data_IF_141609542072
#
_entry.id   IF_141609542072
#
_cell.length_a   1.000
_cell.length_b   1.000
_cell.length_c   1.000
_cell.angle_alpha   90.00
_cell.angle_beta   90.00
_cell.angle_gamma   90.00
#
_symmetry.space_group_name_H-M   'P 1'
#
loop_
_entity.id
_entity.type
_entity.pdbx_description
1 polymer ?
#
# COMPACT_ATOMS: atom_id res chain seq x y z
N UNK A 1 -34.30 27.51 -53.98
CA UNK A 1 -34.32 27.12 -52.82
C UNK A 1 -32.97 27.50 -52.00
N UNK A 2 -33.23 26.77 -50.71
CA UNK A 2 -33.47 27.79 -49.27
C UNK A 2 -31.95 28.84 -48.97
N UNK A 3 -32.36 29.73 -48.61
CA UNK A 3 -31.52 30.74 -47.44
C UNK A 3 -30.92 30.06 -46.41
N UNK A 4 -31.92 28.87 -45.51
CA UNK A 4 -31.32 28.14 -44.69
C UNK A 4 -30.35 26.85 -44.75
N UNK A 5 -30.19 26.35 -46.27
CA UNK A 5 -29.23 25.49 -46.47
C UNK A 5 -28.17 26.13 -46.64
N UNK A 6 -28.05 27.03 -47.70
CA UNK A 6 -26.26 27.37 -47.30
C UNK A 6 -25.71 27.93 -46.05
N UNK A 7 -26.90 28.28 -45.45
CA UNK A 7 -26.82 29.08 -43.95
C UNK A 7 -26.31 27.79 -43.17
N UNK A 8 -26.60 26.81 -42.95
CA UNK A 8 -26.51 25.08 -42.87
C UNK A 8 -25.21 24.51 -43.36
N UNK A 9 -24.84 24.90 -44.43
CA UNK A 9 -23.79 24.31 -45.24
C UNK A 9 -22.56 25.18 -44.92
N UNK A 10 -22.43 26.78 -44.24
CA UNK A 10 -21.55 27.46 -43.48
C UNK A 10 -21.65 27.38 -42.28
N UNK A 11 -22.61 26.83 -42.01
CA UNK A 11 -22.62 26.76 -39.90
C UNK A 11 -21.85 25.48 -39.72
N UNK A 12 -21.63 24.48 -40.93
CA UNK A 12 -20.87 23.17 -40.37
C UNK A 12 -19.73 23.09 -40.66
N UNK A 13 -19.10 24.17 -41.93
CA UNK A 13 -17.75 24.06 -42.56
C UNK A 13 -16.90 25.51 -40.85
N UNK A 14 -18.26 26.33 -40.77
CA UNK A 14 -17.53 27.06 -39.67
C UNK A 14 -17.66 26.22 -38.26
N UNK A 15 -18.19 25.59 -37.83
CA UNK A 15 -19.36 25.05 -36.94
C UNK A 15 -19.44 26.17 -35.49
N UNK A 16 -19.82 27.20 -36.25
CA UNK A 16 -20.61 28.47 -35.89
C UNK A 16 -21.68 29.22 -36.33
N UNK A 17 -22.45 29.97 -36.03
CA UNK A 17 -22.94 30.87 -36.85
C UNK A 17 -22.03 31.99 -37.78
N UNK A 18 -22.38 32.13 -38.75
CA UNK A 18 -21.15 33.90 -39.48
C UNK A 18 -21.98 34.88 -38.74
N UNK A 19 -23.29 35.03 -37.73
CA UNK A 19 -22.91 36.26 -37.67
C UNK A 19 -22.94 36.23 -36.16
N UNK A 20 -22.36 35.43 -35.50
CA UNK A 20 -21.85 34.98 -34.15
C UNK A 20 -20.50 35.67 -34.04
N UNK A 21 -19.74 35.24 -35.21
CA UNK A 21 -18.57 36.13 -35.88
C UNK A 21 -18.55 37.48 -35.38
N UNK A 22 -19.38 38.13 -36.25
CA UNK A 22 -19.38 39.45 -36.47
C UNK A 22 -20.02 39.97 -35.30
N UNK A 23 -21.17 39.39 -34.47
CA UNK A 23 -21.42 39.69 -33.25
C UNK A 23 -19.71 39.91 -32.26
N UNK A 24 -19.38 38.84 -31.83
CA UNK A 24 -17.45 39.10 -31.32
C UNK A 24 -16.84 39.96 -31.84
N UNK A 25 -16.94 40.36 -33.28
CA UNK A 25 -16.03 41.57 -33.75
C UNK A 25 -16.50 42.63 -33.20
N UNK A 26 -17.77 42.99 -33.62
CA UNK A 26 -18.41 43.99 -32.99
C UNK A 26 -18.36 44.58 -31.53
N UNK A 27 -18.50 43.56 -30.63
CA UNK A 27 -18.72 43.31 -29.14
C UNK A 27 -16.88 43.55 -28.55
N UNK A 28 -16.03 43.29 -29.68
CA UNK A 28 -14.58 43.64 -29.11
C UNK A 28 -13.96 44.51 -29.54
N UNK A 29 -14.37 45.58 -30.62
CA UNK A 29 -14.59 47.20 -30.52
C UNK A 29 -15.12 47.97 -30.31
N UNK A 30 -16.40 48.01 -29.74
CA UNK A 30 -17.04 48.40 -28.93
C UNK A 30 -16.23 48.75 -27.02
N UNK A 31 -15.85 47.12 -26.97
CA UNK A 31 -14.69 46.81 -25.70
C UNK A 31 -13.36 47.78 -25.79
N UNK A 32 -12.98 48.05 -27.35
CA UNK A 32 -11.75 48.65 -27.28
C UNK A 32 -12.18 50.36 -27.13
N UNK A 33 -13.16 50.66 -28.08
CA UNK A 33 -13.44 52.20 -28.32
C UNK A 33 -13.47 52.29 -26.58
N UNK A 34 -14.27 52.21 -25.71
CA UNK A 34 -14.35 52.64 -24.29
C UNK A 34 -12.96 52.73 -23.89
N UNK A 35 -12.43 51.92 -23.68
CA UNK A 35 -10.90 51.55 -23.68
C UNK A 35 -10.13 52.61 -24.10
N UNK A 36 -10.08 52.80 -25.25
CA UNK A 36 -9.73 53.89 -25.89
C UNK A 36 -10.19 55.83 -25.46
N UNK A 37 -11.15 55.94 -24.83
CA UNK A 37 -12.10 56.87 -24.72
C UNK A 37 -11.45 56.99 -23.10
N UNK A 38 -11.50 55.78 -22.31
CA UNK A 38 -11.02 55.50 -21.02
C UNK A 38 -9.40 56.33 -20.35
N UNK A 39 -8.46 55.63 -21.42
CA UNK A 39 -7.22 56.16 -21.66
C UNK A 39 -7.21 57.84 -22.39
N UNK A 40 -7.72 58.33 -22.62
CA UNK A 40 -7.62 59.49 -23.06
C UNK A 40 -8.50 60.37 -21.87
N UNK A 41 -9.47 59.88 -21.68
CA UNK A 41 -9.76 60.81 -20.27
C UNK A 41 -9.20 60.98 -19.30
N UNK A 42 -8.46 59.67 -18.66
CA UNK A 42 -7.62 59.14 -17.87
C UNK A 42 -6.05 60.00 -18.23
N UNK A 43 -5.62 59.69 -19.45
CA UNK A 43 -4.55 60.76 -20.23
C UNK A 43 -4.55 62.01 -19.92
N UNK A 44 -5.55 62.87 -20.15
CA UNK A 44 -5.82 64.13 -20.02
C UNK A 44 -6.13 64.75 -18.87
N UNK A 45 -6.60 63.74 -17.69
CA UNK A 45 -6.40 64.11 -16.56
C UNK A 45 -5.70 63.78 -15.37
N UNK A 46 -4.31 63.28 -16.25
CA UNK A 46 -3.11 63.27 -15.70
C UNK A 46 -2.38 63.86 -16.06
N UNK A 47 -2.86 64.84 -17.53
CA UNK A 47 -1.60 65.45 -17.96
C UNK A 47 -0.83 66.73 -17.06
N UNK A 48 0.14 66.78 -16.92
CA UNK A 48 0.29 68.28 -16.16
C UNK A 48 -0.44 69.93 -16.81
N UNK A 49 -0.85 70.91 -16.37
CA UNK A 49 -1.59 71.91 -16.78
C UNK A 49 -0.81 72.35 -18.20
N UNK A 50 0.46 72.87 -17.89
CA UNK A 50 1.43 73.01 -19.22
C UNK A 50 1.56 72.47 -20.22
N UNK A 51 1.21 71.63 -20.77
CA UNK A 51 1.09 70.08 -21.47
C UNK A 51 -0.55 70.42 -22.45
N UNK A 52 -1.33 71.11 -21.14
CA UNK A 52 -2.36 71.42 -21.64
C UNK A 52 -3.05 73.01 -21.87
N UNK A 53 -1.38 73.34 -22.37
CA UNK A 53 -1.53 75.06 -22.40
C UNK A 53 -2.11 75.94 -21.20
N UNK A 54 -2.00 75.31 -19.84
CA UNK A 54 -2.85 76.10 -19.27
C UNK A 54 -1.69 76.92 -18.18
N UNK A 55 -1.56 78.20 -18.21
CA UNK A 55 -0.52 79.07 -17.52
C UNK A 55 -1.06 79.26 -16.01
N UNK A 56 -0.57 78.20 -15.09
CA UNK A 56 -1.44 77.44 -13.80
C UNK A 56 -0.21 78.65 -12.83
N UNK A 57 -0.46 80.17 -11.91
CA UNK A 57 0.21 80.30 -10.78
C UNK A 57 -0.74 79.81 -9.97
N UNK A 58 0.15 78.76 -8.71
CA UNK A 58 -0.26 78.32 -7.63
C UNK A 58 -0.33 78.64 -6.82
N UNK A 59 -0.55 79.87 -6.36
CA UNK A 59 -0.94 81.09 -5.89
C UNK A 59 -1.77 82.10 -5.59
N UNK A 60 -2.38 82.07 -7.35
CA UNK A 60 -4.18 82.34 -7.17
C UNK A 60 -4.92 81.99 -6.58
N UNK A 61 -6.00 81.77 -5.76
CA UNK A 61 -6.73 80.95 -5.91
C UNK A 61 -8.04 80.68 -6.82
N UNK A 62 -8.17 81.46 -7.85
CA UNK A 62 -8.85 81.37 -8.92
C UNK A 62 -8.20 80.32 -10.09
N UNK A 63 -6.92 79.68 -9.49
CA UNK A 63 -6.59 78.32 -10.57
C UNK A 63 -6.96 77.26 -10.32
N UNK A 64 -7.77 77.21 -8.73
CA UNK A 64 -7.98 75.95 -8.25
C UNK A 64 -9.58 75.69 -8.64
N UNK A 65 -9.94 76.70 -8.87
CA UNK A 65 -11.45 76.75 -9.55
C UNK A 65 -10.75 76.65 -10.87
N UNK A 66 -10.26 77.17 -11.69
CA UNK A 66 -10.02 76.68 -13.66
C UNK A 66 -9.65 75.05 -13.63
N UNK A 67 -8.89 74.89 -12.74
CA UNK A 67 -7.93 72.79 -12.72
C UNK A 67 -9.69 72.23 -12.86
N UNK A 68 -10.63 72.67 -11.33
CA UNK A 68 -11.74 72.10 -11.36
C UNK A 68 -12.28 72.26 -12.55
N UNK A 69 -12.41 73.10 -12.87
CA UNK A 69 -13.56 73.46 -14.72
C UNK A 69 -12.99 72.90 -15.77
N UNK A 70 -11.60 72.95 -15.74
CA UNK A 70 -10.98 71.92 -16.99
C UNK A 70 -11.24 70.78 -16.89
N UNK A 71 -11.38 69.64 -15.42
CA UNK A 71 -11.22 68.74 -15.54
C UNK A 71 -13.14 68.19 -15.41
N UNK A 72 -13.92 69.06 -15.23
CA UNK A 72 -15.45 69.23 -15.79
C UNK A 72 -15.82 69.15 -17.48
N UNK A 73 -14.33 69.84 -18.23
CA UNK A 73 -14.84 69.97 -19.61
C UNK A 73 -14.15 68.83 -20.66
N UNK A 74 -12.86 68.05 -19.89
CA UNK A 74 -11.97 66.96 -20.34
C UNK A 74 -13.63 65.84 -20.12
N UNK A 75 -14.23 65.76 -19.00
CA UNK A 75 -15.45 64.73 -18.89
C UNK A 75 -16.16 64.86 -20.00
N UNK A 76 -16.95 66.11 -20.04
CA UNK A 76 -17.78 66.48 -20.69
C UNK A 76 -17.82 66.52 -22.22
N UNK A 77 -15.89 66.52 -22.66
CA UNK A 77 -15.53 66.22 -23.94
C UNK A 77 -15.07 64.91 -24.23
N UNK A 78 -14.98 64.21 -22.97
CA UNK A 78 -15.17 62.43 -23.34
C UNK A 78 -16.00 62.08 -23.30
N UNK A 79 -16.97 62.12 -23.09
CA UNK A 79 -18.82 61.65 -23.11
C UNK A 79 -19.20 61.92 -24.80
N UNK A 80 -18.81 63.40 -25.04
CA UNK A 80 -19.12 63.57 -26.36
C UNK A 80 -18.44 63.00 -27.61
N UNK A 81 -17.33 62.53 -27.16
CA UNK A 81 -16.13 61.50 -28.41
C UNK A 81 -16.56 60.85 -27.90
N UNK A 82 -16.90 59.41 -26.81
CA UNK A 82 -17.42 58.65 -26.73
C UNK A 82 -19.30 58.24 -27.59
N UNK A 83 -20.24 59.50 -27.62
CA UNK A 83 -21.30 59.27 -28.50
C UNK A 83 -21.63 59.29 -29.92
N UNK A 84 -19.99 59.76 -29.93
CA UNK A 84 -19.32 60.18 -31.87
C UNK A 84 -19.17 59.04 -31.68
N UNK A 85 -18.46 58.65 -31.10
CA UNK A 85 -17.49 57.16 -31.48
C UNK A 85 -18.94 56.08 -31.87
N UNK A 86 -19.34 55.65 -30.51
CA UNK A 86 -20.47 54.64 -30.71
C UNK A 86 -21.43 54.57 -31.79
N UNK A 87 -22.14 55.95 -32.09
CA UNK A 87 -22.91 56.05 -33.40
C UNK A 87 -21.92 56.31 -34.72
N UNK A 88 -20.60 56.22 -34.59
CA UNK A 88 -20.16 56.12 -35.69
C UNK A 88 -19.66 54.83 -36.15
N UNK A 89 -19.17 53.77 -34.86
CA UNK A 89 -18.80 52.51 -34.85
C UNK A 89 -19.80 51.61 -35.48
N UNK A 90 -20.95 51.82 -34.54
CA UNK A 90 -22.89 51.33 -35.42
C UNK A 90 -22.91 51.14 -36.63
N UNK A 91 -23.26 52.75 -37.00
CA UNK A 91 -23.71 52.86 -38.52
C UNK A 91 -22.11 52.24 -39.38
N UNK A 92 -20.95 51.76 -39.10
CA UNK A 92 -20.46 51.16 -40.29
C UNK A 92 -19.78 50.06 -39.89
N UNK A 93 -20.14 49.54 -38.48
CA UNK A 93 -19.88 48.42 -38.62
C UNK A 93 -21.51 46.86 -39.22
N UNK A 94 -22.46 47.66 -38.74
CA UNK A 94 -23.64 47.30 -39.66
C UNK A 94 -23.26 46.97 -41.11
N UNK A 95 -22.70 48.01 -41.83
CA UNK A 95 -22.04 47.76 -43.36
C UNK A 95 -21.34 46.80 -43.66
N UNK A 96 -20.67 46.91 -42.40
CA UNK A 96 -19.69 45.69 -42.53
C UNK A 96 -20.00 43.90 -42.36
N UNK A 97 -21.15 44.03 -41.41
CA UNK A 97 -21.88 42.99 -41.51
C UNK A 97 -22.68 42.81 -42.39
N UNK A 98 -23.64 43.24 -43.21
CA UNK A 98 -24.07 43.61 -44.35
C UNK A 98 -23.30 42.97 -45.41
N UNK A 99 -21.93 43.78 -45.53
CA UNK A 99 -20.71 43.25 -46.86
C UNK A 99 -20.41 41.60 -46.40
N UNK A 100 -20.02 41.47 -44.81
CA UNK A 100 -19.72 40.16 -44.76
C UNK A 100 -20.44 39.24 -45.08
N UNK A 101 -21.90 39.36 -44.62
CA UNK A 101 -23.06 38.13 -44.59
C UNK A 101 -23.29 37.77 -46.12
N UNK A 102 -22.78 39.32 -46.85
CA UNK A 102 -23.17 38.93 -48.19
C UNK A 102 -21.91 38.78 -49.46
N UNK A 103 -20.72 38.81 -48.76
CA UNK A 103 -19.61 38.88 -50.02
C UNK A 103 -18.62 37.87 -49.46
N UNK A 104 -18.49 37.80 -48.38
CA UNK A 104 -17.51 37.21 -47.78
C UNK A 104 -18.13 35.84 -46.77
N UNK A 105 -18.65 35.45 -46.15
CA UNK A 105 -19.35 34.30 -45.50
C UNK A 105 -20.67 34.04 -46.61
N UNK A 106 -20.27 34.26 -48.14
CA UNK A 106 -21.74 33.69 -48.84
C UNK A 106 -21.81 32.82 -49.39
N UNK A 107 -22.51 31.87 -50.52
CA UNK A 107 -22.34 31.00 -51.13
C UNK A 107 -22.87 31.56 -51.92
N UNK A 108 -22.85 31.27 -53.81
CA UNK A 108 -23.07 32.00 -54.93
C UNK A 108 -24.00 30.72 -55.05
N UNK A 109 -25.07 31.35 -55.52
CA UNK A 109 -26.50 29.91 -56.03
C UNK A 109 -25.84 29.14 -56.70
N UNK A 110 -25.52 29.41 -57.94
CA UNK A 110 -24.81 28.57 -58.80
C UNK A 110 -23.81 27.01 -58.80
N UNK A 111 -23.19 27.24 -56.97
CA UNK A 111 -22.22 26.67 -56.40
C UNK A 111 -22.71 25.70 -55.26
N UNK A 112 -23.86 25.91 -54.56
CA UNK A 112 -24.71 25.37 -53.24
C UNK A 112 -24.77 23.17 -53.93
N UNK A 113 -24.64 23.12 -54.79
CA UNK A 113 -24.93 21.58 -55.16
C UNK A 113 -24.06 21.03 -55.60
N UNK A 114 -22.44 22.18 -56.09
CA UNK A 114 -21.26 21.78 -55.93
C UNK A 114 -19.91 21.77 -54.31
N UNK A 115 -21.14 21.78 -53.45
CA UNK A 115 -19.68 22.19 -52.43
C UNK A 115 -19.84 20.91 -51.66
N UNK A 116 -18.75 20.29 -51.03
CA UNK A 116 -18.40 18.94 -50.35
C UNK A 116 -17.61 19.71 -49.57
N UNK A 117 -17.97 19.36 -47.92
CA UNK A 117 -17.14 19.56 -47.02
C UNK A 117 -16.38 18.32 -46.77
N UNK A 118 -15.08 18.62 -46.15
CA UNK A 118 -14.38 17.40 -46.31
C UNK A 118 -14.61 16.31 -44.72
N UNK A 119 -15.91 16.22 -44.18
CA UNK A 119 -16.38 15.61 -43.36
C UNK A 119 -17.38 14.47 -44.13
N UNK A 120 -17.79 15.09 -45.50
CA UNK A 120 -18.50 14.32 -46.31
C UNK A 120 -18.03 13.81 -47.53
N UNK A 121 -15.96 13.42 -47.04
CA UNK A 121 -15.17 12.84 -48.32
C UNK A 121 -15.85 11.26 -47.85
N UNK A 122 -15.91 9.85 -48.62
CA UNK A 122 -15.90 8.99 -48.80
C UNK A 122 -17.27 8.69 -48.01
N UNK A 123 -18.68 9.63 -47.70
CA UNK A 123 -19.77 9.58 -47.51
C UNK A 123 -20.19 9.08 -48.83
N UNK A 124 -20.75 7.80 -48.97
CA UNK A 124 -21.53 7.34 -50.03
C UNK A 124 -23.49 7.32 -49.29
N UNK A 125 -24.01 8.12 -49.93
CA UNK A 125 -25.46 8.68 -49.65
C UNK A 125 -26.20 7.63 -50.41
N UNK A 126 -25.66 6.93 -51.56
CA UNK A 126 -26.11 5.72 -51.83
C UNK A 126 -26.09 4.34 -50.95
N UNK A 127 -27.62 4.18 -50.24
CA UNK A 127 -27.85 3.01 -49.43
C UNK A 127 -27.78 2.08 -50.03
N UNK A 128 -26.38 1.37 -49.44
CA UNK A 128 -26.34 -0.22 -49.99
C UNK A 128 -27.71 -0.70 -49.75
N UNK A 129 -27.52 -1.91 -50.61
CA UNK A 129 -28.80 -3.33 -50.28
C UNK A 129 -28.66 -3.88 -49.14
N UNK A 130 -27.38 -4.14 -48.77
CA UNK A 130 -26.51 -4.98 -47.93
C UNK A 130 -25.93 -3.63 -46.55
N UNK A 131 -26.91 -2.58 -46.19
CA UNK A 131 -26.92 -1.91 -45.00
C UNK A 131 -27.74 -2.09 -43.69
N UNK A 132 -26.56 -2.06 -42.96
CA UNK A 132 -27.27 -2.81 -41.72
C UNK A 132 -28.17 -2.04 -41.14
N UNK A 133 -29.53 -2.88 -41.00
CA UNK A 133 -31.04 -2.69 -40.42
C UNK A 133 -31.10 -2.18 -39.39
N UNK A 134 -31.66 -1.79 -38.63
CA UNK A 134 -32.04 -1.25 -36.91
C UNK A 134 -32.00 -2.50 -36.16
N UNK A 135 -32.64 -3.08 -37.23
CA UNK A 135 -33.33 -4.78 -36.72
C UNK A 135 -32.13 -5.42 -36.34
N UNK A 136 -30.91 -5.74 -37.59
CA UNK A 136 -29.97 -6.65 -37.54
C UNK A 136 -28.67 -5.96 -35.99
N UNK A 137 -28.46 -4.64 -36.33
CA UNK A 137 -27.56 -3.81 -35.20
C UNK A 137 -28.58 -4.20 -33.61
N UNK A 138 -29.82 -4.67 -33.34
CA UNK A 138 -30.69 -4.67 -32.33
C UNK A 138 -30.48 -6.35 -31.97
N UNK A 139 -29.97 -6.86 -32.79
CA UNK A 139 -29.92 -8.55 -32.95
C UNK A 139 -28.66 -8.86 -32.21
N UNK A 140 -27.10 -8.05 -33.12
CA UNK A 140 -26.20 -8.17 -32.64
C UNK A 140 -25.53 -7.41 -31.52
N UNK A 141 -26.54 -6.31 -30.33
CA UNK A 141 -26.33 -5.85 -29.73
C UNK A 141 -26.97 -6.71 -28.56
N UNK A 142 -27.96 -7.60 -29.00
CA UNK A 142 -28.45 -8.70 -27.82
C UNK A 142 -27.87 -9.85 -27.96
N UNK A 143 -26.80 -10.46 -29.06
CA UNK A 143 -25.86 -11.11 -29.04
C UNK A 143 -24.68 -11.45 -28.43
N UNK A 144 -24.19 -9.77 -28.48
CA UNK A 144 -23.08 -9.40 -27.80
C UNK A 144 -23.59 -9.04 -25.86
N UNK A 145 -24.58 -8.83 -24.99
CA UNK A 145 -24.94 -9.08 -24.16
C UNK A 145 -25.04 -10.23 -23.49
N UNK A 146 -25.57 -10.71 -24.50
CA UNK A 146 -25.29 -12.88 -24.04
C UNK A 146 -24.17 -13.19 -23.72
N UNK A 147 -23.51 -12.63 -24.75
CA UNK A 147 -22.08 -13.53 -25.14
C UNK A 147 -20.98 -12.72 -23.93
N UNK A 148 -21.49 -11.57 -23.42
CA UNK A 148 -20.77 -10.49 -21.92
C UNK A 148 -20.94 -11.33 -20.74
N UNK A 149 -22.73 -12.29 -20.82
CA UNK A 149 -23.50 -12.62 -19.43
C UNK A 149 -22.53 -14.10 -19.43
N UNK A 150 -22.79 -15.13 -20.60
CA UNK A 150 -22.16 -16.20 -20.72
C UNK A 150 -20.44 -16.14 -20.24
N UNK A 151 -19.71 -14.83 -20.54
CA UNK A 151 -18.03 -14.95 -19.95
C UNK A 151 -18.47 -14.65 -18.64
N UNK A 152 -19.21 -13.67 -17.99
CA UNK A 152 -19.24 -13.49 -16.41
C UNK A 152 -19.39 -14.99 -15.63
N UNK A 153 -20.64 -15.67 -16.40
CA UNK A 153 -20.39 -16.93 -15.36
C UNK A 153 -19.51 -17.86 -15.55
N UNK A 154 -18.92 -17.98 -16.89
CA UNK A 154 -18.23 -18.64 -16.81
C UNK A 154 -16.77 -18.32 -16.24
N UNK A 155 -16.56 -17.04 -15.67
CA UNK A 155 -15.53 -16.70 -15.47
C UNK A 155 -15.89 -16.70 -13.94
N UNK A 156 -16.84 -16.78 -13.45
CA UNK A 156 -17.35 -16.93 -11.97
C UNK A 156 -17.30 -18.84 -11.73
N UNK A 157 -17.38 -19.69 -12.75
CA UNK A 157 -17.39 -20.90 -12.76
C UNK A 157 -15.88 -21.42 -12.74
N UNK A 158 -15.14 -20.36 -13.23
CA UNK A 158 -13.32 -20.51 -13.13
C UNK A 158 -12.96 -20.23 -11.80
N UNK A 159 -13.51 -18.97 -10.95
CA UNK A 159 -13.18 -19.10 -10.11
C UNK A 159 -13.44 -19.75 -8.86
N UNK A 160 -14.56 -20.41 -9.06
CA UNK A 160 -15.40 -21.54 -8.09
C UNK A 160 -14.25 -22.61 -8.21
N UNK A 161 -14.37 -22.75 -9.80
CA UNK A 161 -13.19 -23.77 -9.95
C UNK A 161 -11.18 -24.03 -9.18
N UNK A 162 -10.79 -22.55 -9.53
CA UNK A 162 -9.87 -22.13 -9.14
C UNK A 162 -10.13 -22.33 -7.63
N UNK A 163 -11.02 -22.25 -6.71
CA UNK A 163 -10.84 -22.01 -5.35
C UNK A 163 -11.20 -23.38 -4.95
N UNK A 164 -11.89 -24.08 -5.50
CA UNK A 164 -12.01 -25.78 -4.59
C UNK A 164 -10.81 -26.46 -5.23
N UNK A 165 -10.16 -26.38 -6.35
CA UNK A 165 -9.32 -26.93 -6.26
C UNK A 165 -7.84 -26.40 -5.65
N UNK A 166 -7.68 -25.20 -5.20
CA UNK A 166 -7.05 -24.95 -4.76
C UNK A 166 -7.12 -25.24 -2.11
N UNK A 167 -8.63 -25.23 -2.63
CA UNK A 167 -9.02 -25.87 -1.15
C UNK A 167 -8.33 -27.79 -1.11
N UNK A 168 -8.22 -28.50 -2.53
CA UNK A 168 -7.93 -29.62 -2.29
C UNK A 168 -6.61 -29.91 -2.20
N UNK A 169 -6.06 -28.46 -3.09
CA UNK A 169 -4.18 -28.81 -2.77
C UNK A 169 -4.18 -28.06 -1.17
N UNK A 170 -4.70 -27.41 -1.05
CA UNK A 170 -4.29 -26.99 0.91
C UNK A 170 -4.75 -28.58 1.95
N UNK A 171 -6.24 -29.30 1.69
CA UNK A 171 -6.10 -30.20 2.20
C UNK A 171 -4.68 -31.09 2.41
N UNK A 172 -4.28 -31.40 0.84
CA UNK A 172 -2.94 -32.16 0.45
C UNK A 172 -1.76 -31.48 1.26
N UNK A 173 -1.48 -30.09 1.54
CA UNK A 173 -0.32 -29.55 1.83
C UNK A 173 0.13 -29.20 0.93
N UNK A 174 -0.25 -29.40 -0.81
CA UNK A 174 0.34 -28.53 -1.72
C UNK A 174 0.25 -26.97 -2.09
N UNK A 175 1.04 -26.10 -2.92
CA UNK A 175 1.06 -24.69 -2.81
C UNK A 175 -0.14 -24.40 -3.66
N UNK A 176 -1.15 -23.56 -3.47
CA UNK A 176 -1.76 -22.89 -4.89
C UNK A 176 -1.05 -22.99 -6.43
N UNK A 177 -1.71 -23.33 -6.76
CA UNK A 177 -1.66 -23.31 -8.40
C UNK A 177 -2.17 -22.12 -9.22
N UNK A 178 -1.37 -21.16 -8.86
CA UNK A 178 -1.34 -19.82 -9.03
C UNK A 178 -2.13 -20.13 -10.99
N UNK A 179 -2.85 -19.43 -11.76
CA UNK A 179 -2.95 -19.10 -13.00
C UNK A 179 -1.81 -18.06 -13.99
N UNK A 180 -1.67 -18.05 -14.76
CA UNK A 180 -0.48 -17.80 -15.83
C UNK A 180 -0.47 -15.94 -15.35
N UNK A 181 1.21 -16.14 -15.74
CA UNK A 181 1.48 -14.78 -14.98
C UNK A 181 0.82 -13.46 -16.22
N UNK A 182 0.45 -12.34 -15.11
CA UNK A 182 0.21 -10.88 -15.37
C UNK A 182 0.79 -10.27 -14.27
N UNK A 183 1.55 -9.62 -14.58
CA UNK A 183 1.80 -8.30 -13.87
C UNK A 183 2.28 -8.59 -11.98
N UNK A 184 3.91 -8.73 -12.29
CA UNK A 184 4.42 -9.07 -11.06
C UNK A 184 4.30 -7.43 -10.42
N UNK A 185 3.96 -7.53 -9.73
CA UNK A 185 4.36 -5.98 -8.80
C UNK A 185 4.96 -5.99 -7.46
N UNK A 186 6.28 -5.56 -6.79
CA UNK A 186 7.12 -6.23 -5.87
C UNK A 186 6.36 -5.40 -4.78
N UNK A 187 6.75 -6.00 -3.19
CA UNK A 187 6.14 -5.56 -2.17
C UNK A 187 4.96 -5.61 -1.43
N UNK A 188 4.93 -6.80 -0.65
CA UNK A 188 3.59 -6.83 0.30
C UNK A 188 3.66 -8.62 1.17
N UNK A 189 4.72 -8.25 1.99
CA UNK A 189 4.97 -9.58 2.46
C UNK A 189 4.71 -9.45 4.00
N UNK A 190 3.54 -9.88 4.07
CA UNK A 190 2.58 -9.83 5.33
C UNK A 190 2.20 -10.73 5.36
N UNK A 191 2.05 -11.99 6.61
CA UNK A 191 1.16 -13.39 6.70
C UNK A 191 -0.09 -13.14 7.10
N UNK A 192 -1.14 -12.74 5.80
CA UNK A 192 -2.86 -12.90 6.27
C UNK A 192 -2.84 -13.29 6.86
N UNK A 193 -3.09 -13.66 8.39
CA UNK A 193 -3.58 -14.48 9.19
C UNK A 193 -4.92 -14.95 8.66
N UNK A 194 -5.44 -16.44 9.43
CA UNK A 194 -6.86 -16.98 9.61
C UNK A 194 -7.23 -18.16 8.34
N UNK A 195 -7.02 -18.32 8.10
CA UNK A 195 -7.06 -19.57 6.63
C UNK A 195 -6.39 -20.34 6.49
N UNK A 196 -5.16 -21.04 7.79
CA UNK A 196 -4.41 -22.00 8.07
C UNK A 196 -5.30 -23.25 8.57
N UNK A 197 -5.46 -23.75 7.25
CA UNK A 197 -6.42 -24.82 6.85
C UNK A 197 -5.13 -26.12 7.18
N UNK A 198 -4.90 -26.39 8.59
CA UNK A 198 -4.36 -27.31 8.28
C UNK A 198 -4.18 -28.68 7.50
N UNK A 199 -2.81 -28.83 6.64
CA UNK A 199 -3.45 -29.73 5.72
C UNK A 199 -3.25 -31.07 6.46
N UNK A 200 -4.18 -31.09 6.15
CA UNK A 200 -5.15 -33.15 7.19
C UNK A 200 -4.67 -34.16 6.44
N UNK A 201 -3.97 -33.97 5.22
CA UNK A 201 -3.25 -35.33 4.50
C UNK A 201 -2.22 -34.87 3.99
N UNK A 202 -1.26 -33.92 4.14
CA UNK A 202 -0.14 -33.88 3.83
C UNK A 202 1.12 -34.97 4.65
N UNK A 203 0.75 -35.09 5.91
CA UNK A 203 1.11 -36.29 6.49
C UNK A 203 1.28 -37.63 5.81
N UNK A 204 0.29 -37.87 4.97
CA UNK A 204 0.58 -39.06 4.08
C UNK A 204 1.07 -39.02 2.99
N UNK A 205 1.54 -38.22 2.59
CA UNK A 205 2.65 -37.57 1.68
C UNK A 205 4.07 -37.86 1.79
N UNK A 206 4.38 -37.05 3.13
CA UNK A 206 5.19 -37.41 4.00
C UNK A 206 5.97 -38.36 4.58
N UNK A 207 6.12 -39.62 4.10
CA UNK A 207 6.38 -40.99 3.89
C UNK A 207 7.60 -41.01 5.04
N UNK A 208 8.50 -40.06 4.92
CA UNK A 208 9.95 -40.26 5.23
C UNK A 208 10.04 -41.24 6.36
N UNK A 209 10.06 -40.67 8.12
CA UNK A 209 10.40 -41.62 8.86
C UNK A 209 9.71 -42.97 9.10
N UNK A 210 8.42 -43.24 7.83
CA UNK A 210 8.03 -44.34 8.03
C UNK A 210 8.45 -45.35 6.86
N UNK A 211 9.02 -44.29 5.44
CA UNK A 211 9.48 -45.47 4.83
C UNK A 211 10.70 -46.40 4.40
N UNK A 212 11.76 -46.01 5.90
CA UNK A 212 12.95 -47.03 6.32
C UNK A 212 12.93 -48.08 6.68
N UNK A 213 11.22 -49.00 6.57
CA UNK A 213 11.13 -50.06 7.73
C UNK A 213 9.64 -50.34 6.65
N UNK A 214 10.45 -50.90 5.22
CA UNK A 214 9.80 -52.39 4.55
C UNK A 214 8.19 -52.09 3.60
N UNK A 215 8.36 -51.26 2.64
CA UNK A 215 7.21 -51.44 1.84
C UNK A 215 5.80 -50.02 2.00
N UNK A 216 5.55 -50.28 0.93
CA UNK A 216 4.64 -49.33 0.26
C UNK A 216 3.44 -49.00 1.57
N UNK A 217 3.32 -49.90 2.05
CA UNK A 217 2.14 -49.75 3.37
C UNK A 217 2.32 -49.93 4.46
N UNK A 218 3.76 -49.12 5.08
CA UNK A 218 4.25 -49.38 6.10
C UNK A 218 3.59 -49.29 7.68
N UNK A 219 2.29 -48.98 7.36
CA UNK A 219 1.14 -48.16 8.88
C UNK A 219 0.68 -49.80 9.10
N UNK A 220 0.06 -50.64 7.85
CA UNK A 220 -0.87 -51.18 7.73
C UNK A 220 0.87 -52.55 8.24
N UNK A 221 1.29 -52.76 7.94
CA UNK A 221 2.63 -53.67 8.74
C UNK A 221 2.94 -53.61 9.92
N UNK A 222 3.50 -52.34 10.46
CA UNK A 222 3.47 -52.04 11.80
C UNK A 222 2.35 -52.31 12.70
N UNK A 223 1.23 -51.42 12.07
CA UNK A 223 -0.26 -52.13 12.86
C UNK A 223 -0.25 -53.77 12.94
N UNK A 224 -0.38 -54.56 12.02
CA UNK A 224 -0.38 -55.98 11.82
C UNK A 224 1.06 -56.67 13.07
N UNK A 225 2.16 -56.18 12.92
CA UNK A 225 3.32 -56.50 13.70
C UNK A 225 2.65 -56.30 15.35
N UNK A 226 2.07 -54.47 15.64
CA UNK A 226 2.17 -54.13 16.97
C UNK A 226 0.72 -55.30 17.72
N UNK A 227 -0.19 -55.95 16.79
CA UNK A 227 -1.40 -56.44 16.87
C UNK A 227 -0.88 -58.21 17.20
N UNK A 228 0.23 -58.02 16.39
CA UNK A 228 0.78 -59.86 17.09
C UNK A 228 1.54 -60.11 18.10
N UNK A 229 2.26 -58.72 18.48
CA UNK A 229 3.52 -58.43 19.61
C UNK A 229 2.16 -58.48 20.96
N UNK A 230 0.92 -57.95 20.99
CA UNK A 230 0.17 -57.69 21.91
C UNK A 230 -0.12 -59.26 22.86
N UNK A 231 -0.52 -60.59 21.95
CA UNK A 231 -0.97 -61.41 23.04
C UNK A 231 0.70 -61.92 23.59
N UNK A 232 1.64 -61.53 23.38
CA UNK A 232 3.23 -62.17 23.97
C UNK A 232 3.63 -61.13 25.21
N UNK A 233 3.13 -59.66 25.02
CA UNK A 233 2.98 -58.74 26.20
C UNK A 233 1.89 -59.22 27.36
N UNK A 234 1.18 -59.73 26.65
CA UNK A 234 -0.23 -60.42 28.16
C UNK A 234 0.06 -61.22 28.52
N UNK A 235 0.54 -62.14 27.66
CA UNK A 235 1.13 -63.45 28.57
C UNK A 235 2.36 -62.98 29.66
N UNK A 236 3.44 -62.13 29.19
CA UNK A 236 4.58 -61.92 30.18
C UNK A 236 4.33 -60.85 31.00
N UNK A 237 3.69 -59.75 30.89
CA UNK A 237 2.25 -59.31 31.87
C UNK A 237 1.56 -60.24 33.04
N UNK A 238 1.08 -61.49 32.46
CA UNK A 238 0.88 -62.55 33.05
C UNK A 238 1.55 -63.25 34.27
N UNK A 239 2.48 -63.77 33.95
CA UNK A 239 3.86 -63.84 34.61
C UNK A 239 4.28 -62.74 35.73
N UNK A 240 4.35 -61.84 35.43
CA UNK A 240 5.29 -60.57 35.86
C UNK A 240 3.99 -60.21 37.18
N UNK A 241 2.77 -60.15 37.02
CA UNK A 241 1.62 -59.73 37.75
C UNK A 241 2.14 -60.58 39.34
N UNK A 242 1.86 -61.86 39.54
CA UNK A 242 2.22 -62.48 40.38
C UNK A 242 3.37 -62.15 41.56
N UNK A 243 4.82 -62.22 40.33
CA UNK A 243 5.94 -61.57 40.99
C UNK A 243 6.07 -60.51 41.28
N UNK A 244 4.95 -59.31 41.21
CA UNK A 244 4.83 -58.54 42.10
C UNK A 244 4.12 -58.51 43.42
N UNK A 245 2.86 -59.24 42.93
CA UNK A 245 2.37 -59.91 44.67
C UNK A 245 3.41 -60.37 45.38
N UNK A 246 4.05 -61.31 44.99
CA UNK A 246 5.16 -61.55 46.03
C UNK A 246 6.21 -60.94 46.69
N UNK A 247 6.32 -59.58 45.97
CA UNK A 247 7.60 -58.62 46.07
C UNK A 247 6.65 -57.31 47.21
N UNK A 248 5.43 -57.67 46.67
CA UNK A 248 4.62 -56.66 47.69
C UNK A 248 3.79 -57.11 48.79
N UNK A 249 4.20 -58.50 48.96
CA UNK A 249 3.69 -59.27 49.99
C UNK A 249 5.11 -59.69 51.07
N UNK A 250 6.37 -59.60 50.60
CA UNK A 250 7.48 -59.42 50.94
C UNK A 250 7.94 -58.18 51.51
N UNK A 251 7.10 -57.31 51.58
CA UNK A 251 7.37 -55.98 51.96
C UNK A 251 6.48 -55.92 53.10
N UNK A 252 5.69 -56.52 53.32
CA UNK A 252 4.57 -56.33 54.85
C UNK A 252 5.15 -57.62 55.34
N UNK A 253 6.41 -58.40 55.25
CA UNK A 253 6.79 -59.64 56.47
C UNK A 253 7.90 -59.60 57.13
N UNK A 254 8.35 -58.29 57.43
CA UNK A 254 9.14 -58.14 58.01
C UNK A 254 8.59 -57.14 59.41
N UNK A 255 8.18 -57.27 60.68
CA UNK A 255 7.35 -56.30 61.58
C UNK A 255 7.59 -56.55 62.81
N UNK A 256 9.39 -56.34 63.02
CA UNK A 256 10.02 -55.94 64.33
C UNK A 256 11.70 -55.87 64.29
N UNK A 257 11.90 -54.55 64.78
CA UNK A 257 12.98 -54.30 65.22
C UNK A 257 12.71 -52.72 65.87
N UNK A 258 13.80 -52.22 66.39
CA UNK A 258 12.89 -51.17 67.39
C UNK A 258 13.15 -49.63 66.66
N UNK A 259 12.61 -48.63 67.09
CA UNK A 259 12.69 -46.96 66.75
C UNK A 259 14.20 -46.70 66.53
N UNK A 260 15.06 -46.35 65.59
CA UNK A 260 16.00 -46.23 65.64
C UNK A 260 16.72 -45.34 64.13
N UNK A 261 16.35 -44.11 64.13
CA UNK A 261 16.50 -42.82 62.47
C UNK A 261 16.31 -43.88 61.07
N UNK A 262 15.54 -44.46 61.12
CA UNK A 262 15.11 -45.40 59.88
C UNK A 262 15.65 -44.37 58.19
N UNK A 263 16.41 -45.45 57.96
CA UNK A 263 16.68 -44.89 56.77
C UNK A 263 15.90 -44.48 55.53
N UNK A 264 16.23 -43.52 55.14
CA UNK A 264 15.46 -43.02 53.69
C UNK A 264 15.21 -44.14 52.70
N UNK A 265 14.38 -44.65 52.08
CA UNK A 265 13.71 -45.82 51.51
C UNK A 265 13.94 -45.00 49.96
N UNK A 266 14.94 -46.76 49.36
CA UNK A 266 15.73 -46.78 47.82
C UNK A 266 15.16 -45.40 47.42
N UNK A 267 13.65 -45.54 46.93
CA UNK A 267 13.16 -44.58 45.84
C UNK A 267 13.26 -42.90 46.15
N UNK A 268 13.44 -42.60 47.97
CA UNK A 268 13.65 -41.24 47.92
C UNK A 268 14.81 -40.94 47.60
N UNK A 269 16.24 -41.54 48.11
CA UNK A 269 17.62 -41.74 48.04
C UNK A 269 17.61 -41.14 46.20
N UNK A 270 17.28 -42.22 45.63
CA UNK A 270 17.02 -42.41 43.93
C UNK A 270 16.69 -40.72 43.46
N UNK A 271 15.43 -40.05 44.06
CA UNK A 271 14.72 -38.89 43.69
C UNK A 271 15.69 -38.00 44.26
N UNK A 272 16.40 -37.76 45.47
CA UNK A 272 17.07 -36.64 46.02
C UNK A 272 19.03 -37.09 45.00
N UNK A 273 19.17 -38.26 44.93
CA UNK A 273 20.24 -38.61 43.46
C UNK A 273 19.68 -37.68 42.42
N UNK A 274 18.94 -38.20 41.84
CA UNK A 274 18.33 -37.27 40.86
C UNK A 274 18.68 -35.75 40.68
N UNK A 275 17.78 -35.30 41.95
CA UNK A 275 17.76 -34.04 42.07
C UNK A 275 19.19 -32.85 41.86
N UNK A 276 20.03 -33.60 42.95
CA UNK A 276 21.40 -33.31 43.53
C UNK A 276 22.37 -33.43 41.72
N UNK A 277 21.89 -34.84 41.19
CA UNK A 277 22.55 -34.44 39.00
C UNK A 277 22.26 -33.29 38.55
N UNK A 278 20.31 -33.48 38.67
CA UNK A 278 19.99 -31.77 37.94
C UNK A 278 20.83 -31.11 38.42
N UNK A 279 20.36 -30.50 39.51
CA UNK A 279 21.11 -29.35 40.28
C UNK A 279 22.30 -28.97 39.70
N UNK A 280 23.52 -29.88 39.84
CA UNK A 280 24.40 -30.40 39.91
C UNK A 280 25.31 -30.02 37.96
N UNK A 281 24.20 -30.32 37.37
CA UNK A 281 24.57 -30.37 36.52
C UNK A 281 24.12 -28.71 35.24
N UNK A 282 22.88 -28.48 36.20
CA UNK A 282 22.13 -26.97 35.47
C UNK A 282 23.70 -25.78 36.17
N UNK A 283 23.95 -25.73 37.81
CA UNK A 283 25.22 -24.89 38.18
C UNK A 283 26.78 -25.09 36.87
N UNK A 284 26.54 -26.56 37.17
CA UNK A 284 28.23 -26.36 36.31
C UNK A 284 27.94 -26.37 34.68
N UNK A 285 27.07 -26.73 33.90
CA UNK A 285 26.86 -26.48 32.47
C UNK A 285 26.43 -25.21 31.91
N UNK A 286 25.17 -24.86 32.76
CA UNK A 286 24.12 -23.66 32.23
C UNK A 286 24.61 -22.54 32.88
N UNK A 287 25.63 -22.83 34.05
CA UNK A 287 26.21 -21.66 35.05
C UNK A 287 24.87 -20.88 35.66
N UNK A 288 23.50 -21.40 36.15
CA UNK A 288 22.80 -21.09 37.31
C UNK A 288 23.06 -21.53 38.78
N UNK A 289 22.85 -20.24 38.92
CA UNK A 289 22.97 -20.02 40.53
C UNK A 289 21.71 -21.03 41.49
N UNK A 290 21.44 -21.95 41.94
CA UNK A 290 20.10 -22.35 42.41
C UNK A 290 20.57 -22.43 43.92
N UNK A 291 19.03 -21.68 44.44
CA UNK A 291 18.99 -21.40 45.76
C UNK A 291 18.37 -22.91 46.61
N UNK A 292 18.49 -22.74 47.81
CA UNK A 292 18.81 -23.88 48.57
C UNK A 292 17.77 -24.83 48.57
N UNK A 293 16.29 -24.41 48.07
CA UNK A 293 14.74 -24.83 47.54
C UNK A 293 14.89 -24.86 46.06
N UNK A 294 15.75 -24.65 45.24
CA UNK A 294 15.57 -25.25 43.68
C UNK A 294 15.01 -23.65 42.90
N UNK A 295 15.36 -22.37 43.94
CA UNK A 295 14.81 -21.16 43.19
C UNK A 295 16.33 -20.66 42.22
N UNK A 296 15.81 -19.67 40.91
CA UNK A 296 16.26 -19.51 40.39
C UNK A 296 17.35 -18.49 40.54
N UNK A 297 18.41 -18.16 40.81
CA UNK A 297 19.53 -16.67 41.20
C UNK A 297 19.73 -15.78 39.59
N UNK A 298 18.29 -15.26 39.32
CA UNK A 298 18.25 -14.31 38.57
C UNK A 298 19.33 -13.27 38.97
N UNK A 299 20.50 -12.81 39.29
CA UNK A 299 21.51 -11.40 38.59
C UNK A 299 21.50 -10.27 39.69
N UNK A 300 20.45 -9.91 40.84
CA UNK A 300 20.66 -9.24 42.24
C UNK A 300 20.26 -9.63 43.10
N UNK A 301 20.43 -10.54 43.27
CA UNK A 301 20.34 -11.62 44.94
C UNK A 301 22.15 -11.03 45.42
N UNK A 302 22.09 -9.96 46.36
CA UNK A 302 23.52 -9.94 47.21
C UNK A 302 23.21 -10.74 48.36
N UNK A 303 23.12 -12.05 48.08
CA UNK A 303 23.72 -12.96 49.56
C UNK A 303 24.45 -13.75 49.24
N UNK A 304 25.21 -14.38 50.45
CA UNK A 304 26.69 -14.69 50.29
C UNK A 304 27.54 -15.83 49.10
N UNK A 305 27.87 -14.91 48.11
CA UNK A 305 28.29 -15.32 47.02
C UNK A 305 29.61 -16.92 47.08
N UNK A 306 29.43 -17.63 46.12
CA UNK A 306 30.04 -18.96 45.97
C UNK A 306 30.91 -19.14 47.37
N UNK A 307 30.00 -19.90 47.89
CA UNK A 307 30.85 -20.84 49.13
C UNK A 307 32.17 -21.54 48.94
N UNK A 308 33.43 -20.96 48.31
CA UNK A 308 34.55 -21.85 48.01
C UNK A 308 35.08 -23.12 49.12
N UNK A 309 34.66 -24.22 48.26
CA UNK A 309 35.43 -25.52 49.12
C UNK A 309 36.98 -24.91 49.89
N UNK A 310 37.00 -25.21 51.34
CA UNK A 310 37.98 -25.33 51.84
C UNK A 310 39.22 -25.67 50.82
N UNK A 311 39.14 -26.74 50.14
CA UNK A 311 40.53 -26.93 49.25
C UNK A 311 40.82 -25.48 48.34
N UNK A 312 39.59 -25.47 47.62
CA UNK A 312 39.74 -23.80 46.98
C UNK A 312 40.43 -22.81 47.60
N UNK A 313 40.20 -22.97 48.64
CA UNK A 313 40.76 -21.11 49.47
C UNK A 313 42.21 -22.58 50.03
N UNK A 314 42.49 -22.97 50.26
CA UNK A 314 44.05 -23.88 50.30
C UNK A 314 44.85 -23.91 49.59
N UNK A 315 44.04 -24.43 47.99
CA UNK A 315 45.09 -24.06 46.90
C UNK A 315 45.08 -22.50 46.06
N UNK A 316 43.94 -21.76 46.44
CA UNK A 316 44.76 -20.52 46.38
C UNK A 316 45.12 -19.87 47.37
N UNK A 317 45.22 -20.43 48.53
CA UNK A 317 47.10 -20.00 49.51
C UNK A 317 47.75 -20.27 49.18
N UNK A 318 48.02 -21.46 48.51
CA UNK A 318 49.22 -22.51 48.05
C UNK A 318 49.34 -21.20 46.61
N UNK A 319 49.00 -20.90 45.97
CA UNK A 319 48.86 -20.44 44.73
C UNK A 319 49.84 -18.56 44.91
N UNK A 320 49.15 -18.02 46.01
CA UNK A 320 49.80 -16.98 46.64
C UNK A 320 50.75 -16.96 47.10
N UNK A 321 50.97 -17.87 48.02
CA UNK A 321 52.67 -18.22 48.21
C UNK A 321 53.95 -18.56 47.53
N UNK A 322 52.64 -19.63 46.14
CA UNK A 322 54.47 -19.66 45.04
C UNK A 322 53.59 -18.18 43.97
N UNK A 323 52.53 -17.35 44.15
CA UNK A 323 53.11 -16.08 43.53
C UNK A 323 53.27 -14.50 44.18
N UNK A 324 53.37 -14.67 45.80
CA UNK A 324 54.18 -13.38 46.56
C UNK A 324 55.56 -13.56 46.85
N UNK A 325 56.44 -14.90 46.58
CA UNK A 325 57.73 -15.08 46.85
C UNK A 325 58.66 -14.57 45.37
N UNK A 326 58.31 -13.43 45.04
CA UNK A 326 59.25 -12.94 44.09
C UNK A 326 58.77 -10.89 43.75
N UNK A 327 60.08 -10.31 44.60
CA UNK A 327 60.57 -9.50 44.22
C UNK A 327 61.79 -8.67 45.41
N UNK A 328 63.12 -8.56 44.97
CA UNK A 328 63.60 -7.28 45.58
C UNK A 328 65.37 -7.43 45.85
N UNK A 329 65.57 -6.75 44.70
CA UNK A 329 66.81 -6.86 44.66
C UNK A 329 67.94 -5.47 44.19
N UNK A 330 68.67 -4.61 44.74
CA UNK A 330 69.22 -3.14 43.90
C UNK A 330 67.50 -2.00 44.69
N UNK A 331 69.08 -1.02 45.42
CA UNK A 331 69.92 0.02 44.76
C UNK A 331 69.28 0.80 43.51
N UNK A 332 69.45 1.95 43.69
CA UNK A 332 70.42 3.52 44.51
C UNK A 332 69.10 4.45 44.70
N UNK A 333 69.51 6.06 44.95
CA UNK A 333 70.58 6.81 45.63
C UNK A 333 70.05 7.92 46.41
N UNK A 334 70.94 8.75 47.04
CA UNK A 334 70.76 10.04 47.60
C UNK A 334 70.31 10.05 48.89
N UNK A 335 70.75 10.42 49.94
CA UNK A 335 72.01 11.66 50.52
C UNK A 335 71.32 13.21 50.43
N UNK A 336 71.36 13.88 51.17
CA UNK A 336 72.60 14.34 52.00
C UNK A 336 72.26 14.49 53.80
N UNK A 337 73.07 14.65 54.33
CA UNK A 337 73.81 15.38 55.76
C UNK A 337 73.07 16.37 56.22
N UNK A 338 72.29 16.47 57.62
CA UNK A 338 72.37 17.50 58.82
C UNK A 338 73.12 16.60 59.68
#
# INVERSE_FOLDING_TARGET
MSTNSKMALLTEHLRHTPVSLLDDIIDSINKLAWKAVDAVEQGLSTAPPEALGLNIDPSDPKSVELEAQVKLEIEAGAHKLETLLGTTIDKNFDKMEVFALRSIVAIPDDLEDWIRLPHYEGLNFKHPDDAPTIETIRLQRAKVQEAQRLNRLLTAESSKNTAIINRLRSLRGLPPKSAPETSKAPGSSEPSTNDTAYPVFAHLENKADLADGTGDTPLSTNAAFVLSQLPALKSLLAELKPQERLLGERKKADPNIAEGQGEKTWRKQRVEYIETQTRRHLEKVVGLELGKNGEVGDGEWQAEGRKLAKGEVQDLEKMVEMIGGGSSEGKDEKMTDV
#
